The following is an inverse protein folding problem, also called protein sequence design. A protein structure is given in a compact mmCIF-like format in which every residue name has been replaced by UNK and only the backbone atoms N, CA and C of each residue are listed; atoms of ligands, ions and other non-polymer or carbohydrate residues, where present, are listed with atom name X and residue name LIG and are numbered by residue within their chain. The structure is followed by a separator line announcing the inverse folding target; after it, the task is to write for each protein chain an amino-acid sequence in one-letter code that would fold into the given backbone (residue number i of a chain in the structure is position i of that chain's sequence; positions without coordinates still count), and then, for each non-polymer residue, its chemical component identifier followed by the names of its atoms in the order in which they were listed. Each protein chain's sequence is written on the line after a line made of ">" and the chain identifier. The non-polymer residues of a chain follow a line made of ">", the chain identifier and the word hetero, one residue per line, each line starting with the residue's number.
data_IF_183599483113
#
_entry.id   IF_183599483113
#
_cell.length_a   1.000
_cell.length_b   1.000
_cell.length_c   1.000
_cell.angle_alpha   90.00
_cell.angle_beta   90.00
_cell.angle_gamma   90.00
#
_symmetry.space_group_name_H-M   'P 1'
#
loop_
_entity.id
_entity.type
_entity.pdbx_description
1 polymer ?
#
# COMPACT_ATOMS: atom_id res chain seq x y z
N UNK A 1 2.43 -10.45 2.18
CA UNK A 1 2.64 -9.93 3.68
C UNK A 1 1.44 -9.66 3.78
N UNK A 2 1.37 -9.08 5.67
CA UNK A 2 0.15 -8.37 5.99
C UNK A 2 1.05 -7.15 7.66
N UNK A 3 0.30 -5.73 6.97
CA UNK A 3 0.34 -5.36 8.22
C UNK A 3 -0.87 -5.16 9.45
N UNK A 4 -2.17 -5.46 8.92
CA UNK A 4 -3.51 -5.95 9.28
C UNK A 4 -4.30 -6.07 8.18
N UNK A 5 -3.98 -6.15 6.70
CA UNK A 5 -4.57 -6.45 5.42
C UNK A 5 -3.61 -6.54 5.10
N UNK A 6 -3.90 -7.89 4.10
CA UNK A 6 -3.01 -8.55 3.42
C UNK A 6 -2.97 -8.57 2.55
N UNK A 7 -1.85 -8.22 1.66
CA UNK A 7 -1.46 -8.14 0.19
C UNK A 7 -0.29 -9.36 -0.37
N UNK A 8 -0.52 -9.21 -1.46
CA UNK A 8 -0.07 -10.39 -2.57
C UNK A 8 1.58 -9.21 -2.73
N UNK A 9 2.64 -9.56 -2.67
CA UNK A 9 3.92 -8.76 -2.85
C UNK A 9 4.89 -9.36 -3.82
N UNK A 10 4.60 -8.51 -4.85
CA UNK A 10 5.40 -9.10 -6.51
C UNK A 10 6.45 -8.06 -6.70
N UNK A 11 8.04 -8.48 -6.40
CA UNK A 11 8.95 -7.70 -7.04
C UNK A 11 9.05 -8.29 -8.23
N UNK A 12 9.58 -7.25 -8.60
CA UNK A 12 9.61 -6.82 -10.55
C UNK A 12 11.10 -6.50 -10.18
N UNK A 13 11.92 -7.02 -11.99
CA UNK A 13 13.15 -6.42 -11.65
C UNK A 13 13.76 -5.18 -11.88
N UNK A 14 12.75 -4.99 -13.13
CA UNK A 14 12.83 -3.90 -14.16
C UNK A 14 11.74 -2.75 -13.55
N UNK A 15 12.32 -1.22 -13.56
CA UNK A 15 11.13 -0.20 -13.74
C UNK A 15 11.01 -0.37 -14.93
N UNK A 16 11.25 -0.02 -16.52
CA UNK A 16 10.26 -0.40 -17.29
C UNK A 16 9.39 -1.31 -16.96
N UNK A 17 9.45 -2.68 -16.58
CA UNK A 17 8.03 -3.83 -16.44
C UNK A 17 7.13 -3.32 -15.40
N UNK A 18 7.88 -2.94 -14.59
CA UNK A 18 6.34 -2.23 -13.53
C UNK A 18 5.81 -1.13 -14.12
N UNK A 19 6.41 -0.17 -14.96
CA UNK A 19 5.55 0.70 -15.74
C UNK A 19 5.11 0.53 -16.79
N UNK A 20 5.12 -0.81 -17.27
CA UNK A 20 4.36 -1.33 -18.69
C UNK A 20 3.60 -2.58 -18.37
N UNK A 21 3.51 -2.53 -17.35
CA UNK A 21 2.14 -3.54 -16.59
C UNK A 21 0.66 -3.06 -17.04
N UNK A 22 -0.17 -3.72 -17.25
CA UNK A 22 -1.07 -3.64 -17.70
C UNK A 22 -2.35 -4.34 -16.87
N UNK A 23 -2.91 -3.86 -15.36
CA UNK A 23 -3.70 -4.98 -15.20
C UNK A 23 -4.89 -5.47 -15.58
N UNK A 24 -5.03 -6.50 -15.54
CA UNK A 24 -6.49 -7.73 -16.01
C UNK A 24 -6.97 -7.57 -14.47
N UNK A 25 -7.67 -6.83 -14.33
CA UNK A 25 -8.64 -6.37 -12.48
C UNK A 25 -9.18 -7.86 -12.80
N UNK A 26 -10.07 -8.30 -13.25
CA UNK A 26 -10.79 -9.97 -13.19
C UNK A 26 -9.57 -10.92 -12.42
N UNK A 27 -8.18 -11.04 -13.51
CA UNK A 27 -7.52 -11.42 -12.75
C UNK A 27 -6.81 -11.63 -11.50
N UNK A 28 -6.77 -10.17 -11.25
CA UNK A 28 -6.13 -9.74 -10.14
C UNK A 28 -7.38 -10.01 -8.67
N UNK A 29 -8.17 -9.51 -9.16
CA UNK A 29 -9.18 -9.99 -8.34
C UNK A 29 -9.40 -11.50 -7.59
N UNK A 30 -9.44 -12.66 -8.58
CA UNK A 30 -9.69 -14.02 -8.85
C UNK A 30 -8.57 -14.32 -7.97
N UNK A 31 -7.19 -13.95 -8.18
CA UNK A 31 -5.61 -14.04 -7.23
C UNK A 31 -5.69 -13.89 -6.32
N UNK A 32 -6.16 -12.28 -5.83
CA UNK A 32 -6.54 -11.63 -4.30
C UNK A 32 -6.89 -13.24 -3.68
N UNK A 33 -8.16 -13.23 -4.47
CA UNK A 33 -9.81 -13.84 -3.22
C UNK A 33 -8.43 -15.42 -3.08
N UNK A 34 -8.43 -16.10 -4.39
CA UNK A 34 -7.55 -17.67 -4.03
C UNK A 34 -6.38 -17.21 -2.80
N UNK A 35 -5.51 -16.33 -2.23
CA UNK A 35 -4.35 -16.18 -1.70
C UNK A 35 -5.30 -15.46 -0.54
N UNK A 36 -6.37 -15.33 -0.18
CA UNK A 36 -6.96 -14.09 1.07
C UNK A 36 -5.89 -12.97 0.97
N UNK A 37 -5.95 -12.53 -0.10
CA UNK A 37 -5.34 -11.01 0.02
C UNK A 37 -6.19 -9.84 -0.49
N UNK A 38 -6.10 -8.73 0.10
CA UNK A 38 -6.93 -7.59 -0.85
C UNK A 38 -6.55 -7.06 -1.81
N UNK A 39 -5.57 -7.21 -1.88
CA UNK A 39 -4.70 -6.42 -4.00
C UNK A 39 -3.53 -7.75 -3.94
N UNK A 40 -2.70 -6.90 -4.79
CA UNK A 40 -1.61 -6.97 -5.45
C UNK A 40 -0.88 -5.63 -5.51
N UNK A 41 0.29 -5.83 -4.84
CA UNK A 41 1.31 -4.87 -5.02
C UNK A 41 2.65 -4.93 -5.80
N UNK A 42 2.84 -4.62 -6.86
CA UNK A 42 4.04 -4.66 -7.85
C UNK A 42 5.09 -3.51 -7.36
N UNK A 43 6.41 -4.19 -7.11
CA UNK A 43 7.58 -3.29 -6.73
C UNK A 43 8.60 -3.27 -7.55
N UNK A 44 9.65 -2.65 -7.43
CA UNK A 44 10.61 -2.36 -8.07
C UNK A 44 12.19 -1.33 -7.41
N UNK A 45 13.37 -1.55 -6.99
CA UNK A 45 14.11 -0.95 -6.67
C UNK A 45 14.69 -0.09 -7.22
N UNK A 46 14.66 0.03 -8.56
CA UNK A 46 14.60 1.43 -9.86
C UNK A 46 13.62 1.60 -9.70
N UNK A 47 13.98 2.77 -8.95
CA UNK A 47 12.95 4.54 -8.72
C UNK A 47 13.45 5.46 -9.88
N UNK A 48 12.33 6.53 -9.67
CA UNK A 48 12.39 7.70 -10.67
C UNK A 48 13.34 9.03 -9.80
N UNK A 49 12.79 8.77 -8.07
CA UNK A 49 13.54 9.33 -7.63
C UNK A 49 14.58 9.06 -6.74
N UNK A 50 16.02 9.95 -6.50
CA UNK A 50 17.10 9.52 -6.20
C UNK A 50 17.57 8.98 -4.99
N UNK A 51 16.36 9.40 -4.48
CA UNK A 51 15.81 9.56 -2.64
C UNK A 51 14.95 8.18 -2.32
N UNK A 52 14.49 7.80 -3.37
CA UNK A 52 13.45 6.70 -3.00
C UNK A 52 14.19 5.50 -2.97
N UNK A 53 13.71 4.80 -2.24
CA UNK A 53 14.14 3.32 -1.77
C UNK A 53 13.55 2.61 -2.67
N UNK A 54 11.99 2.78 -3.70
CA UNK A 54 11.69 1.54 -4.04
C UNK A 54 10.29 2.39 -4.80
N UNK A 55 10.20 1.81 -6.61
CA UNK A 55 8.87 2.29 -6.81
C UNK A 55 7.83 1.59 -7.15
N UNK A 56 6.36 1.89 -6.65
CA UNK A 56 5.77 0.50 -6.57
C UNK A 56 4.10 0.80 -7.22
N UNK A 57 3.18 -0.19 -7.97
CA UNK A 57 1.80 0.03 -7.82
C UNK A 57 0.98 -0.99 -7.18
N UNK A 58 -0.42 -0.48 -6.72
CA UNK A 58 -0.69 -1.42 -5.88
C UNK A 58 -2.21 -1.74 -6.69
N UNK A 59 -2.99 -2.44 -6.92
CA UNK A 59 -4.04 -2.68 -7.66
C UNK A 59 -4.95 -3.96 -6.33
N UNK A 60 -6.13 -3.01 -6.05
CA UNK A 60 -7.40 -3.44 -4.75
C UNK A 60 -8.59 -3.76 -5.86
N UNK A 61 -8.82 -4.89 -6.99
CA UNK A 61 -10.06 -4.46 -8.12
C UNK A 61 -11.46 -4.91 -7.07
N UNK A 62 -11.51 -5.59 -5.64
CA UNK A 62 -12.18 -6.35 -5.51
C UNK A 62 -12.77 -5.64 -4.46
N UNK A 63 -11.61 -4.39 -3.85
CA UNK A 63 -12.17 -3.29 -2.92
C UNK A 63 -12.76 -2.17 -3.84
N UNK A 64 -13.09 -2.06 -5.49
CA UNK A 64 -13.07 -1.27 -6.10
C UNK A 64 -12.13 0.06 -6.33
N UNK A 65 -11.03 -0.56 -6.25
CA UNK A 65 -9.59 0.41 -6.36
C UNK A 65 -8.98 0.04 -7.27
N UNK A 66 -9.25 0.15 -8.66
CA UNK A 66 -8.59 -0.34 -10.05
C UNK A 66 -6.79 -0.48 -9.71
N UNK A 67 -6.33 0.94 -9.42
CA UNK A 67 -5.22 1.22 -8.91
C UNK A 67 -4.93 2.18 -7.75
N UNK A 68 -4.24 2.13 -6.98
CA UNK A 68 -4.24 2.96 -5.90
C UNK A 68 -2.96 3.84 -5.83
N UNK A 69 -3.58 5.24 -5.85
CA UNK A 69 -2.12 6.10 -5.95
C UNK A 69 -0.92 5.82 -5.02
N UNK A 70 -1.64 5.78 -3.58
CA UNK A 70 -0.47 5.80 -2.47
C UNK A 70 -1.06 4.46 -1.56
N UNK A 71 -0.24 3.60 -1.16
CA UNK A 71 -1.01 2.46 -0.15
C UNK A 71 -0.12 2.91 0.70
N UNK A 72 -0.28 3.24 2.40
CA UNK A 72 0.17 2.50 3.54
C UNK A 72 0.27 1.65 3.99
N UNK A 73 -0.59 0.83 3.70
CA UNK A 73 -0.39 -0.24 4.63
C UNK A 73 0.00 -1.61 3.69
N UNK A 74 -0.02 -1.50 2.44
CA UNK A 74 0.98 -2.86 1.52
C UNK A 74 2.33 -2.24 2.03
N UNK A 75 2.74 -1.12 2.01
CA UNK A 75 3.96 -0.40 1.86
C UNK A 75 4.26 -0.85 3.17
N UNK A 76 3.88 -1.00 4.74
CA UNK A 76 4.42 -1.49 6.17
C UNK A 76 4.89 -3.29 5.64
N UNK A 77 3.82 -3.65 4.65
CA UNK A 77 3.81 -5.30 4.56
C UNK A 77 4.96 -5.45 3.91
N UNK A 78 5.54 -4.49 2.66
CA UNK A 78 6.54 -4.67 2.22
C UNK A 78 8.16 -4.96 3.01
N UNK A 79 7.68 -3.96 3.68
CA UNK A 79 9.03 -3.58 4.48
C UNK A 79 9.17 -4.60 5.60
N UNK A 80 8.47 -5.30 6.07
CA UNK A 80 8.54 -6.60 6.32
C UNK A 80 8.64 -7.50 5.94
N UNK A 81 8.44 -7.75 4.76
CA UNK A 81 8.86 -8.57 3.51
C UNK A 81 10.19 -8.68 3.26
N UNK A 82 10.27 -6.97 2.83
CA UNK A 82 12.08 -6.51 2.67
C UNK A 82 13.26 -7.46 3.65
N UNK A 83 12.75 -7.10 4.78
CA UNK A 83 13.38 -7.55 6.55
C UNK A 83 13.50 -8.99 6.70
N UNK A 84 12.50 -9.56 5.95
CA UNK A 84 12.25 -10.87 6.50
C UNK A 84 13.04 -11.93 5.50
N UNK A 85 13.20 -11.39 4.14
CA UNK A 85 14.09 -11.77 2.90
C UNK A 85 15.56 -11.84 3.22
N UNK A 86 16.10 -10.04 3.50
CA UNK A 86 16.99 -10.27 4.01
C UNK A 86 17.69 -9.46 2.37
N UNK A 87 16.78 -8.60 2.43
CA UNK A 87 16.87 -8.04 1.11
C UNK A 87 17.91 -6.96 1.07
N UNK A 88 18.55 -5.87 2.70
CA UNK A 88 19.18 -5.65 2.76
C UNK A 88 20.57 -6.22 3.61
N UNK A 89 21.85 -6.18 3.38
CA UNK A 89 22.85 -6.25 4.42
C UNK A 89 22.87 -5.76 5.91
N UNK A 90 22.37 -4.29 5.68
CA UNK A 90 21.68 -3.87 6.88
C UNK A 90 20.14 -2.84 6.84
N UNK A 91 19.12 -2.99 7.27
CA UNK A 91 17.90 -2.84 7.26
C UNK A 91 18.24 -1.09 6.91
N UNK A 92 17.63 -0.40 6.50
CA UNK A 92 17.76 1.62 6.52
C UNK A 92 16.56 1.55 7.31
N UNK A 93 16.92 2.61 8.53
CA UNK A 93 16.39 3.55 9.50
C UNK A 93 15.02 3.63 8.69
N UNK A 94 15.38 4.61 7.78
CA UNK A 94 14.00 5.21 7.20
C UNK A 94 14.17 4.56 5.48
N UNK A 95 12.68 4.04 4.36
CA UNK A 95 12.50 3.72 3.59
C UNK A 95 11.66 4.81 2.51
N UNK A 96 11.77 5.30 1.09
CA UNK A 96 10.72 6.08 0.40
C UNK A 96 10.00 5.25 -0.36
N UNK A 97 9.09 5.02 -0.20
CA UNK A 97 8.42 4.33 -1.50
C UNK A 97 7.89 5.53 -2.59
N UNK A 98 7.98 5.38 -3.95
CA UNK A 98 7.31 5.98 -4.58
C UNK A 98 6.52 5.44 -5.32
N UNK A 99 5.11 5.87 -5.48
CA UNK A 99 3.82 5.19 -5.67
C UNK A 99 2.99 6.59 -6.74
N UNK A 100 2.05 6.21 -7.48
CA UNK A 100 0.75 6.25 -8.45
C UNK A 100 1.44 7.29 -9.59
N UNK A 101 2.72 6.83 -9.76
CA UNK A 101 2.57 8.06 -10.70
C UNK A 101 2.22 7.17 -12.66
N UNK A 102 1.72 6.19 -12.68
CA UNK A 102 1.21 5.38 -13.75
C UNK A 102 -0.56 6.16 -13.77
N UNK A 103 -1.09 6.68 -12.64
CA UNK A 103 -2.25 7.15 -12.83
C UNK A 103 -1.82 8.79 -12.22
N UNK A 104 -1.33 9.42 -12.86
CA UNK A 104 -0.86 10.77 -12.69
C UNK A 104 -1.00 11.26 -11.13
N UNK A 105 -1.29 10.71 -10.17
CA UNK A 105 -1.43 11.26 -8.52
C UNK A 105 -0.32 10.74 -7.88
N UNK A 106 1.04 10.89 -8.10
CA UNK A 106 2.44 10.83 -7.52
C UNK A 106 2.32 10.99 -5.81
N UNK A 107 2.98 10.25 -5.06
CA UNK A 107 2.81 10.72 -3.48
C UNK A 107 4.29 9.34 -3.28
N UNK A 108 4.27 9.78 -1.90
CA UNK A 108 5.79 8.71 -1.31
C UNK A 108 4.97 8.16 0.25
N UNK A 109 5.65 7.21 0.64
CA UNK A 109 5.10 6.78 1.73
C UNK A 109 6.52 6.67 2.64
N UNK A 110 6.73 7.06 3.51
CA UNK A 110 7.84 6.38 4.56
C UNK A 110 7.80 5.43 5.03
N UNK A 111 8.65 4.71 5.61
CA UNK A 111 8.20 3.59 6.20
C UNK A 111 9.60 3.39 7.21
N UNK A 112 9.52 2.79 8.56
CA UNK A 112 10.32 2.50 9.34
C UNK A 112 10.07 1.65 9.58
N UNK A 113 11.27 0.75 9.98
CA UNK A 113 11.60 -0.70 10.88
C UNK A 113 12.29 -0.73 12.06
N UNK A 114 11.55 -0.70 13.37
CA UNK A 114 12.52 -0.93 14.58
C UNK A 114 11.72 -1.95 15.10
N UNK A 115 12.30 -1.91 16.51
CA UNK A 115 12.39 -2.71 17.64
C UNK A 115 10.99 -2.71 18.14
N UNK A 116 10.17 -1.60 18.19
CA UNK A 116 8.67 -1.62 18.50
C UNK A 116 7.87 -1.88 17.14
N UNK A 117 8.02 -2.38 16.13
CA UNK A 117 7.52 -2.87 14.88
C UNK A 117 7.48 -1.75 13.35
N UNK A 118 6.47 -1.77 12.96
CA UNK A 118 6.79 -1.14 11.39
C UNK A 118 6.03 0.23 11.70
N UNK A 119 6.31 1.14 10.94
CA UNK A 119 5.86 2.76 11.56
C UNK A 119 5.75 3.06 9.64
N UNK A 120 4.69 3.66 9.48
CA UNK A 120 4.17 4.11 7.96
C UNK A 120 3.81 5.35 7.97
N UNK A 121 4.06 6.70 7.33
CA UNK A 121 4.59 8.13 7.47
C UNK A 121 3.95 8.35 5.79
N UNK A 122 3.92 9.94 5.87
CA UNK A 122 3.49 10.04 5.00
C UNK A 122 3.27 11.84 4.73
N UNK A 123 3.25 12.60 3.58
CA UNK A 123 2.28 13.86 4.11
C UNK A 123 1.20 13.99 3.61
N UNK A 124 0.70 15.34 4.38
CA UNK A 124 -0.92 15.74 3.84
C UNK A 124 -1.14 16.79 4.08
N UNK A 125 -2.22 17.58 3.64
CA UNK A 125 -2.99 19.09 3.48
C UNK A 125 -4.37 18.84 4.10
N UNK A 126 -4.48 19.79 5.06
CA UNK A 126 -5.59 19.89 5.27
C UNK A 126 -6.64 20.95 4.46
N UNK A 127 -7.29 19.63 3.91
CA UNK A 127 -8.51 20.19 3.08
C UNK A 127 -9.68 20.88 3.28
N UNK A 128 -10.25 20.48 4.05
CA UNK A 128 -11.66 21.13 4.79
C UNK A 128 -11.40 20.78 6.56
N UNK A 129 -12.08 21.45 7.46
CA UNK A 129 -12.19 21.46 8.64
C UNK A 129 -13.70 21.51 8.77
N UNK A 130 -14.21 20.93 9.76
CA UNK A 130 -15.65 20.91 10.03
C UNK A 130 -15.73 20.27 11.37
N UNK A 131 -17.31 20.52 11.58
CA UNK A 131 -17.73 20.35 13.30
C UNK A 131 -18.65 19.39 12.83
N UNK A 132 -18.76 18.20 13.39
CA UNK A 132 -19.87 16.77 13.14
C UNK A 132 -20.78 16.80 14.50
N UNK A 133 -22.11 16.78 14.59
CA UNK A 133 -22.89 17.25 15.48
C UNK A 133 -23.51 15.14 15.55
N UNK A 134 -22.39 14.32 16.17
CA UNK A 134 -23.42 13.20 16.55
C UNK A 134 -24.54 12.98 17.52
N UNK A 135 -25.67 12.69 16.91
CA UNK A 135 -27.09 12.52 18.15
C UNK A 135 -26.81 11.20 18.70
N UNK A 136 -27.47 11.60 20.11
CA UNK A 136 -27.24 10.39 21.24
C UNK A 136 -27.87 9.03 20.73
N UNK A 137 -26.87 7.86 20.79
CA UNK A 137 -27.62 6.89 20.67
C UNK A 137 -29.58 6.53 21.26
N UNK A 138 -30.13 6.54 20.71
CA UNK A 138 -31.41 5.91 21.28
C UNK A 138 -31.50 4.39 21.63
N UNK A 139 -31.71 4.05 22.32
CA UNK A 139 -31.78 2.74 23.53
C UNK A 139 -32.54 1.64 22.12
N UNK A 140 -33.39 2.31 21.38
CA UNK A 140 -34.78 1.62 20.59
C UNK A 140 -34.34 1.28 19.27
N UNK A 141 -32.98 1.36 18.79
CA UNK A 141 -32.25 1.07 17.28
C UNK A 141 -31.69 -0.51 17.49
N UNK A 142 -32.12 -1.39 18.30
CA UNK A 142 -31.57 -2.68 18.37
C UNK A 142 -33.38 -3.40 17.51
N UNK A 143 -33.31 -3.20 16.26
CA UNK A 143 -34.17 -4.21 15.35
C UNK A 143 -33.77 -5.47 15.27
N UNK A 144 -34.44 -6.33 16.07
CA UNK A 144 -34.25 -7.77 15.74
C UNK A 144 -35.01 -8.36 14.42
N UNK A 145 -34.04 -8.75 13.99
CA UNK A 145 -34.64 -9.16 12.83
C UNK A 145 -34.92 -10.96 12.61
#
# INVERSE_FOLDING_TARGET
>A
ASSGLPFLIVPVGYFSDVKAAVPDQPRIEALADEVGAAGVYLFTFETLHADATLHARAFAPGAGIPEDPVTGTASGAVAAYLERMGAFDEMPEEMTFEQGHAVDRPGEVSVRVGDDGISVGGQAVTALEGELVVPPKRDDDIVEA
#
